data_IF_363050799631
#
_entry.id   IF_363050799631
#
_cell.length_a   1.000
_cell.length_b   1.000
_cell.length_c   1.000
_cell.angle_alpha   90.00
_cell.angle_beta   90.00
_cell.angle_gamma   90.00
#
_symmetry.space_group_name_H-M   'P 1'
#
loop_
_entity.id
_entity.type
_entity.pdbx_description
1 polymer ?
#
# COMPACT_ATOMS: atom_id res chain seq x y z
N UNK A 1 -12.82 14.08 -16.36
CA UNK A 1 -11.19 13.18 -16.45
C UNK A 1 -11.48 12.10 -15.61
N UNK A 2 -11.49 10.98 -16.51
CA UNK A 2 -11.09 9.42 -15.65
C UNK A 2 -9.70 9.13 -15.70
N UNK A 3 -9.45 9.41 -13.85
CA UNK A 3 -7.99 9.05 -13.26
C UNK A 3 -7.67 7.16 -13.52
N UNK A 4 -8.21 7.04 -14.08
CA UNK A 4 -8.23 5.70 -13.97
C UNK A 4 -6.98 5.37 -14.87
N UNK A 5 -6.16 5.93 -15.48
CA UNK A 5 -4.84 5.26 -15.44
C UNK A 5 -3.73 5.56 -14.94
N UNK A 6 -3.78 6.71 -14.07
CA UNK A 6 -3.39 6.60 -12.83
C UNK A 6 -3.35 5.81 -11.16
N UNK A 7 -4.68 5.75 -11.34
CA UNK A 7 -5.50 4.27 -10.36
C UNK A 7 -4.39 3.41 -10.39
N UNK A 8 -4.34 3.07 -11.57
CA UNK A 8 -3.57 1.60 -11.97
C UNK A 8 -1.91 1.57 -11.97
N UNK A 9 -1.24 2.91 -12.49
CA UNK A 9 0.09 2.71 -11.97
C UNK A 9 0.20 2.86 -10.30
N UNK A 10 -0.69 3.44 -9.64
CA UNK A 10 -0.58 3.56 -7.66
C UNK A 10 -0.82 2.18 -7.70
N UNK A 11 -1.81 1.33 -7.83
CA UNK A 11 -1.96 0.14 -7.78
C UNK A 11 -0.72 -0.93 -7.79
N UNK A 12 0.30 -0.69 -8.96
CA UNK A 12 1.41 -1.59 -9.66
C UNK A 12 2.09 -1.03 -8.20
N UNK A 13 2.32 0.18 -7.42
CA UNK A 13 3.48 0.92 -6.78
C UNK A 13 2.83 0.39 -5.52
N UNK A 14 1.57 -0.26 -4.68
CA UNK A 14 1.14 -1.04 -3.91
C UNK A 14 1.56 -2.29 -4.01
N UNK A 15 1.55 -2.93 -5.13
CA UNK A 15 2.00 -4.22 -5.39
C UNK A 15 3.54 -4.53 -5.27
N UNK A 16 4.26 -3.59 -5.18
CA UNK A 16 5.49 -3.50 -5.37
C UNK A 16 5.72 -3.49 -3.69
N UNK A 17 5.85 -1.86 -3.30
CA UNK A 17 6.07 -2.04 -1.83
C UNK A 17 5.67 -3.10 -0.66
N UNK A 18 4.17 -4.05 -1.16
CA UNK A 18 4.26 -4.91 -0.26
C UNK A 18 4.90 -5.74 -0.80
N UNK A 19 5.71 -6.04 -1.81
CA UNK A 19 6.94 -7.21 -2.27
C UNK A 19 7.98 -6.61 -1.54
N UNK A 20 8.28 -5.69 -1.29
CA UNK A 20 9.62 -5.07 -0.67
C UNK A 20 9.34 -4.80 1.06
N UNK A 21 8.39 -4.71 1.81
CA UNK A 21 7.99 -5.03 2.88
C UNK A 21 8.09 -6.65 3.50
N UNK A 22 7.99 -7.72 2.42
CA UNK A 22 7.18 -8.64 2.79
C UNK A 22 8.86 -9.36 2.56
N UNK A 23 9.64 -8.76 1.44
CA UNK A 23 11.59 -8.86 0.79
C UNK A 23 12.06 -8.82 2.63
N UNK A 24 11.85 -7.66 3.16
CA UNK A 24 12.71 -7.00 4.17
C UNK A 24 12.39 -7.36 5.52
N UNK A 25 11.48 -8.13 5.64
CA UNK A 25 10.44 -8.50 7.47
C UNK A 25 11.81 -9.64 7.78
N UNK A 26 11.74 -9.69 8.72
CA UNK A 26 12.00 -10.52 9.55
C UNK A 26 10.67 -11.90 9.79
N UNK A 27 9.91 -11.19 10.28
CA UNK A 27 8.97 -11.95 10.88
C UNK A 27 8.29 -12.80 9.89
N UNK A 28 7.70 -13.64 10.22
CA UNK A 28 6.50 -14.89 9.47
C UNK A 28 5.05 -13.58 8.73
N UNK A 29 4.58 -12.65 9.56
CA UNK A 29 3.74 -11.88 9.11
C UNK A 29 3.99 -10.52 9.57
N UNK A 30 3.72 -9.80 9.08
CA UNK A 30 3.56 -8.10 9.24
C UNK A 30 1.82 -7.50 9.04
N UNK A 31 1.53 -6.51 9.67
CA UNK A 31 0.64 -5.73 9.61
C UNK A 31 0.44 -4.64 9.59
N UNK A 32 0.08 -3.72 8.57
CA UNK A 32 -0.01 -2.66 8.36
C UNK A 32 -1.46 -1.82 8.05
N UNK A 33 -1.72 -0.66 8.35
CA UNK A 33 -2.33 0.29 8.29
C UNK A 33 -2.99 0.25 6.79
N UNK A 34 -4.21 -0.19 5.72
CA UNK A 34 -4.18 0.23 4.70
C UNK A 34 -3.66 1.82 3.67
N UNK A 35 -4.28 2.94 4.81
CA UNK A 35 -3.75 4.22 4.58
C UNK A 35 -2.07 4.45 4.70
N UNK A 36 -1.43 3.38 5.41
CA UNK A 36 -0.11 3.93 5.66
C UNK A 36 0.46 3.02 4.34
N UNK A 37 -0.27 1.82 4.00
CA UNK A 37 0.46 1.10 2.24
C UNK A 37 0.02 1.88 1.50
N UNK A 38 -1.03 2.50 1.46
CA UNK A 38 -1.53 3.79 0.20
C UNK A 38 -0.50 4.98 0.26
N UNK A 39 0.28 5.15 1.60
CA UNK A 39 0.43 6.54 0.96
C UNK A 39 2.30 6.09 1.04
N UNK A 40 2.50 4.70 1.21
CA UNK A 40 3.99 4.56 0.75
C UNK A 40 4.42 4.15 -0.64
N UNK A 41 3.15 3.71 -1.27
CA UNK A 41 2.70 3.17 -2.85
C UNK A 41 2.69 4.82 -3.45
N UNK A 42 2.26 5.55 -2.90
CA UNK A 42 1.80 7.04 -3.82
C UNK A 42 3.28 7.50 -3.52
N UNK A 43 4.45 7.50 -2.25
CA UNK A 43 5.98 8.14 -2.76
C UNK A 43 6.77 7.84 -2.98
N UNK A 44 6.26 6.32 -3.85
CA UNK A 44 6.92 5.35 -4.41
C UNK A 44 6.54 5.48 -5.98
N UNK A 45 5.79 6.03 -6.54
CA UNK A 45 5.32 6.42 -7.68
C UNK A 45 5.75 7.75 -8.02
N UNK A 46 5.49 8.59 -6.89
CA UNK A 46 5.94 10.14 -7.26
C UNK A 46 7.66 10.38 -7.01
N UNK A 47 8.46 8.96 -6.51
CA UNK A 47 9.66 9.19 -6.56
C UNK A 47 10.41 8.32 -7.20
N UNK A 48 9.75 7.41 -7.98
CA UNK A 48 10.18 6.02 -8.44
C UNK A 48 10.93 5.39 -7.53
N UNK A 49 10.64 4.75 -6.51
CA UNK A 49 11.56 4.19 -5.57
C UNK A 49 10.73 3.33 -4.99
N UNK A 50 11.31 2.03 -4.39
CA UNK A 50 10.77 1.10 -3.38
C UNK A 50 11.41 1.20 -2.45
N UNK A 51 12.90 1.83 -1.86
CA UNK A 51 13.46 1.64 -0.99
C UNK A 51 12.73 2.17 0.72
N UNK A 52 12.55 1.29 1.20
CA UNK A 52 11.58 1.57 2.05
C UNK A 52 12.29 2.67 3.32
N UNK A 53 13.23 2.69 3.53
CA UNK A 53 14.06 3.75 4.65
C UNK A 53 13.83 5.01 3.80
N UNK A 54 13.78 5.31 2.50
CA UNK A 54 13.86 6.66 1.61
C UNK A 54 11.99 7.30 1.87
N UNK A 55 11.64 6.12 1.68
CA UNK A 55 9.99 6.25 1.69
C UNK A 55 9.37 6.48 3.36
N UNK A 56 9.72 6.17 4.33
CA UNK A 56 9.61 6.39 5.55
C UNK A 56 9.79 8.01 5.65
N UNK A 57 10.87 8.30 5.14
CA UNK A 57 11.46 9.53 5.34
C UNK A 57 10.59 10.53 4.63
N UNK A 58 10.29 10.51 3.68
CA UNK A 58 9.61 11.20 2.67
C UNK A 58 8.31 11.39 3.03
N UNK A 59 7.38 10.18 3.71
CA UNK A 59 5.72 10.09 4.10
C UNK A 59 5.09 11.51 4.72
N UNK A 60 6.01 12.20 5.34
CA UNK A 60 5.17 13.08 6.16
C UNK A 60 4.84 14.35 5.01
N UNK A 61 5.94 14.67 4.00
CA UNK A 61 6.39 15.72 3.33
C UNK A 61 5.16 15.10 1.90
N UNK A 62 5.32 14.02 1.30
CA UNK A 62 4.51 14.07 0.20
C UNK A 62 2.89 12.99 0.47
N UNK A 63 1.88 13.77 0.15
CA UNK A 63 0.21 13.07 0.49
C UNK A 63 -0.04 12.45 -0.82
N UNK A 64 -0.59 11.70 -0.97
CA UNK A 64 -1.66 11.18 -1.49
C UNK A 64 -2.82 12.11 -1.76
N UNK A 65 -3.39 12.62 -2.95
CA UNK A 65 -4.33 13.12 -3.13
C UNK A 65 -5.95 12.64 -2.69
N UNK A 66 -7.05 13.67 -2.40
CA UNK A 66 -8.30 12.74 -1.58
C UNK A 66 -8.68 12.05 -2.27
N UNK A 67 -8.79 11.87 -3.92
CA UNK A 67 -9.25 11.26 -4.52
C UNK A 67 -8.74 9.51 -4.17
N UNK A 68 -7.59 9.65 -4.36
CA UNK A 68 -7.10 7.94 -4.07
C UNK A 68 -7.61 7.62 -2.43
N UNK A 69 -7.86 8.52 -1.41
CA UNK A 69 -7.76 8.18 0.12
C UNK A 69 -9.94 7.80 0.04
N UNK A 70 -10.46 7.25 -0.69
CA UNK A 70 -11.52 6.61 -0.61
C UNK A 70 -12.02 5.34 -0.23
N UNK A 71 -13.19 5.11 -0.30
CA UNK A 71 -13.25 3.88 0.02
C UNK A 71 -13.16 2.82 -1.13
N UNK A 72 -13.40 3.08 -2.17
CA UNK A 72 -13.35 2.49 -3.86
C UNK A 72 -12.18 1.79 -3.84
N UNK A 73 -10.82 3.12 -3.71
CA UNK A 73 -9.97 2.62 -3.85
C UNK A 73 -9.16 1.86 -2.94
N UNK A 74 -10.01 2.25 -1.74
CA UNK A 74 -8.71 1.00 -0.66
C UNK A 74 -9.80 -0.33 -0.61
N UNK A 75 -10.35 -0.31 -1.55
CA UNK A 75 -11.33 -1.65 -2.12
C UNK A 75 -10.25 -2.45 -3.17
N UNK A 76 -10.12 -1.72 -4.18
CA UNK A 76 -9.23 -2.40 -4.88
C UNK A 76 -7.86 -2.82 -4.44
N UNK A 77 -7.11 -1.95 -3.92
CA UNK A 77 -6.17 -2.54 -2.69
C UNK A 77 -5.84 -3.64 -2.22
N UNK A 78 -7.25 -3.66 -1.57
CA UNK A 78 -7.90 -4.95 -0.92
C UNK A 78 -7.68 -5.92 -1.57
N UNK A 79 -8.25 -6.20 -2.54
CA UNK A 79 -8.53 -7.08 -3.92
C UNK A 79 -7.10 -7.12 -4.39
N UNK A 80 -6.50 -6.60 -5.00
CA UNK A 80 -5.35 -6.27 -4.92
C UNK A 80 -3.95 -7.37 -4.35
N UNK A 81 -4.28 -7.14 -3.06
CA UNK A 81 -3.55 -8.00 -2.18
C UNK A 81 -4.13 -9.52 -1.75
N UNK A 82 -5.35 -9.49 -1.71
CA UNK A 82 -5.98 -10.80 -1.60
C UNK A 82 -5.82 -12.18 -2.85
N UNK A 83 -5.73 -11.28 -4.29
CA UNK A 83 -5.01 -11.72 -5.24
C UNK A 83 -3.79 -12.25 -5.23
N UNK A 84 -2.67 -11.49 -4.86
CA UNK A 84 -1.47 -11.71 -5.17
C UNK A 84 -0.68 -12.27 -3.85
N UNK A 85 -1.12 -11.74 -2.85
CA UNK A 85 -0.38 -12.31 -1.40
C UNK A 85 -1.14 -13.27 -0.76
N UNK A 86 -0.43 -13.94 0.37
CA UNK A 86 -1.10 -14.35 1.31
C UNK A 86 -1.46 -13.61 2.05
N UNK A 87 -2.99 -12.98 2.42
CA UNK A 87 -3.40 -11.40 2.76
C UNK A 87 -4.71 -11.59 3.39
N UNK A 88 -4.59 -11.57 4.82
CA UNK A 88 -5.88 -11.02 5.81
C UNK A 88 -6.56 -9.47 6.21
N UNK A 89 -7.21 -9.32 5.47
CA UNK A 89 -8.15 -8.22 6.20
C UNK A 89 -8.74 -7.89 7.28
N UNK A 90 -8.48 -7.30 7.97
CA UNK A 90 -9.33 -7.17 9.48
C UNK A 90 -9.44 -5.24 9.35
N UNK A 91 -10.77 -4.96 10.18
CA UNK A 91 -10.71 -3.84 10.48
C UNK A 91 -11.02 -3.54 12.31
N UNK A 92 -9.91 -3.33 12.81
CA UNK A 92 -9.32 -3.11 14.04
C UNK A 92 -9.92 -1.14 14.77
N UNK A 93 -10.71 -1.38 15.30
CA UNK A 93 -11.85 -0.23 15.58
C UNK A 93 -12.08 0.36 14.43
N UNK A 94 -11.61 1.96 14.17
CA UNK A 94 -11.85 2.60 12.80
C UNK A 94 -10.92 2.55 11.88
N UNK A 95 -9.88 1.48 11.95
CA UNK A 95 -8.62 1.62 10.49
C UNK A 95 -8.52 -0.13 10.43
N UNK A 96 -8.72 -0.05 8.70
CA UNK A 96 -8.36 -0.93 8.33
C UNK A 96 -6.87 -1.59 8.18
N UNK A 97 -6.81 -2.60 8.26
CA UNK A 97 -5.24 -3.39 8.73
C UNK A 97 -5.41 -4.33 7.30
N UNK A 98 -4.10 -4.72 6.75
CA UNK A 98 -3.93 -6.07 6.21
C UNK A 98 -2.56 -6.42 7.11
N UNK A 99 -3.32 -7.54 7.03
CA UNK A 99 -2.02 -8.44 7.55
C UNK A 99 -1.34 -9.58 6.23
N UNK A 100 -0.20 -9.33 6.41
CA UNK A 100 0.38 -10.11 4.98
C UNK A 100 1.44 -11.31 5.94
N UNK A 101 1.39 -12.78 5.42
CA UNK A 101 2.15 -13.22 5.77
C UNK A 101 3.25 -14.14 4.72
N UNK A 102 4.46 -14.19 5.44
CA UNK A 102 5.81 -14.03 4.61
C UNK A 102 5.52 -15.90 4.51
N UNK A 103 6.10 -16.30 2.94
CA UNK A 103 5.84 -17.79 2.59
C UNK A 103 7.23 -18.70 3.29
#
# INVERSE_FOLDING_TARGET
>A
MSNYPEKNKILRHVYLITQELLRSTRSRKISIKLRTLLRYAYVSYTRRTTNLNTIRGLVPRVKPPSWLTNQYFYRDIENMLRKNFKASIEVRRQFRYVTLYKN
#
